data_IF_891090127862
#
_entry.id   IF_891090127862
#
_cell.length_a   1.000
_cell.length_b   1.000
_cell.length_c   1.000
_cell.angle_alpha   90.00
_cell.angle_beta   90.00
_cell.angle_gamma   90.00
#
_symmetry.space_group_name_H-M   'P 1'
#
loop_
_entity.id
_entity.type
_entity.pdbx_description
1 polymer ?
#
# COMPACT_ATOMS: atom_id res chain seq x y z
N UNK A 1 -12.53 -49.26 23.87
CA UNK A 1 -10.36 -48.28 23.12
C UNK A 1 -10.45 -46.92 23.28
N UNK A 2 -9.07 -46.67 23.93
CA UNK A 2 -9.15 -45.49 24.47
C UNK A 2 -9.27 -43.90 22.78
N UNK A 3 -9.84 -43.43 23.24
CA UNK A 3 -10.25 -42.65 21.94
C UNK A 3 -9.05 -41.31 21.92
N UNK A 4 -7.88 -41.04 21.92
CA UNK A 4 -7.02 -40.09 21.67
C UNK A 4 -7.79 -39.36 20.87
N UNK A 5 -8.33 -38.38 21.00
CA UNK A 5 -8.33 -37.02 20.72
C UNK A 5 -6.99 -35.94 20.32
N UNK A 6 -6.45 -36.48 19.19
CA UNK A 6 -5.64 -35.21 18.81
C UNK A 6 -6.19 -34.04 18.88
N UNK A 7 -5.76 -33.13 19.10
CA UNK A 7 -5.96 -31.81 19.47
C UNK A 7 -5.56 -31.21 17.87
N UNK A 8 -6.52 -31.22 16.71
CA UNK A 8 -5.82 -30.20 15.88
C UNK A 8 -5.85 -28.88 16.10
N UNK A 9 -4.41 -28.42 16.22
CA UNK A 9 -4.00 -27.22 16.18
C UNK A 9 -4.82 -26.48 14.97
N UNK A 10 -6.36 -26.07 14.88
CA UNK A 10 -6.40 -24.86 13.89
C UNK A 10 -5.55 -23.54 13.83
N UNK A 11 -4.72 -23.50 13.09
CA UNK A 11 -4.22 -21.97 12.48
C UNK A 11 -5.07 -21.68 12.11
N UNK A 12 -5.73 -20.87 12.67
CA UNK A 12 -6.32 -19.45 12.00
C UNK A 12 -5.46 -19.14 11.04
N UNK A 13 -6.01 -19.63 10.14
CA UNK A 13 -5.60 -19.09 8.69
C UNK A 13 -6.19 -17.50 8.37
N UNK A 14 -6.08 -16.83 8.82
CA UNK A 14 -6.55 -15.47 8.52
C UNK A 14 -6.38 -15.38 6.98
N UNK A 15 -6.90 -15.67 5.99
CA UNK A 15 -6.90 -15.31 4.60
C UNK A 15 -7.43 -13.71 4.59
N UNK A 16 -6.23 -12.84 5.17
CA UNK A 16 -6.24 -11.80 4.48
C UNK A 16 -6.51 -11.85 3.03
N UNK A 17 -7.47 -11.46 3.11
CA UNK A 17 -7.98 -11.11 1.87
C UNK A 17 -7.10 -10.02 1.32
N UNK A 18 -6.12 -10.63 0.33
CA UNK A 18 -4.77 -9.75 0.12
C UNK A 18 -5.36 -8.54 -1.68
N UNK A 19 -5.75 -7.57 -0.97
CA UNK A 19 -6.09 -6.82 -2.80
C UNK A 19 -4.65 -7.28 -3.23
N UNK A 20 -4.77 -7.91 -4.38
CA UNK A 20 -4.42 -8.59 -5.04
C UNK A 20 -3.05 -7.21 -5.49
N UNK A 21 -1.82 -8.05 -5.26
CA UNK A 21 -0.80 -6.93 -5.78
C UNK A 21 -0.42 -6.34 -4.77
N UNK A 22 -1.07 -6.03 -3.41
CA UNK A 22 -0.57 -5.76 -2.11
C UNK A 22 0.29 -6.51 -1.09
N UNK A 23 1.55 -6.40 -1.03
CA UNK A 23 1.87 -6.98 0.31
C UNK A 23 1.45 -7.28 1.84
N UNK A 24 1.62 -7.90 2.60
CA UNK A 24 1.17 -7.98 3.57
C UNK A 24 1.23 -6.70 4.67
N UNK A 25 2.72 -6.08 4.65
CA UNK A 25 3.11 -4.96 5.26
C UNK A 25 2.21 -3.51 4.80
N UNK A 26 1.92 -3.77 3.41
CA UNK A 26 1.02 -2.05 3.03
C UNK A 26 -0.29 -2.63 3.90
N UNK A 27 -0.88 -3.62 3.82
CA UNK A 27 -2.12 -4.05 4.22
C UNK A 27 -2.13 -3.83 5.66
N UNK A 28 -0.99 -3.78 6.24
CA UNK A 28 -0.64 -3.22 7.97
C UNK A 28 -0.69 -2.44 8.24
N UNK A 29 -0.22 -1.28 7.50
CA UNK A 29 0.33 0.32 7.43
C UNK A 29 -1.49 0.99 7.17
N UNK A 30 -2.23 0.18 6.29
CA UNK A 30 -3.21 0.94 5.07
C UNK A 30 -4.31 0.55 6.65
N UNK A 31 -4.35 -0.57 7.46
CA UNK A 31 -5.43 -0.69 8.67
C UNK A 31 -4.52 0.24 9.84
N UNK A 32 -2.77 0.54 10.20
CA UNK A 32 -2.73 1.58 11.50
C UNK A 32 -3.24 3.32 10.81
N UNK A 33 -2.80 3.30 9.21
CA UNK A 33 -3.16 4.58 8.90
C UNK A 33 -4.59 4.95 9.08
N UNK A 34 -5.77 3.85 9.01
CA UNK A 34 -7.31 4.29 9.01
C UNK A 34 -7.41 4.44 10.55
N UNK A 35 -6.44 4.20 11.66
CA UNK A 35 -6.77 4.45 13.05
C UNK A 35 -6.45 5.86 13.21
N UNK A 36 -5.87 6.47 12.66
CA UNK A 36 -5.43 7.99 12.29
C UNK A 36 -6.21 9.01 11.80
N UNK A 37 -7.21 8.37 10.43
CA UNK A 37 -7.84 8.84 9.89
C UNK A 37 -9.60 9.35 10.68
N UNK A 38 -9.40 10.82 10.50
CA UNK A 38 -10.48 12.03 11.81
C UNK A 38 -11.63 11.74 10.56
N UNK A 39 -12.30 10.75 10.68
CA UNK A 39 -13.90 10.48 10.19
C UNK A 39 -14.07 10.07 8.68
N UNK A 40 -12.77 9.95 8.13
CA UNK A 40 -12.89 8.85 6.87
C UNK A 40 -13.11 7.32 7.34
N UNK A 41 -14.00 6.90 6.42
CA UNK A 41 -14.21 5.38 6.81
C UNK A 41 -13.05 5.02 6.18
N UNK A 42 -12.69 3.73 5.95
CA UNK A 42 -11.86 2.81 4.93
C UNK A 42 -12.35 2.15 3.50
N UNK A 43 -13.79 2.36 3.48
CA UNK A 43 -14.34 2.21 2.48
C UNK A 43 -15.06 3.32 2.04
N UNK A 44 -14.35 4.44 2.46
CA UNK A 44 -14.53 5.88 1.91
C UNK A 44 -13.26 6.27 0.96
N UNK A 45 -12.61 5.50 0.04
CA UNK A 45 -11.70 6.03 -0.37
C UNK A 45 -11.53 7.16 -1.02
N UNK A 46 -12.18 8.03 -1.54
CA UNK A 46 -12.02 9.37 -1.66
C UNK A 46 -12.08 10.42 -0.11
N UNK A 47 -12.50 10.05 0.45
CA UNK A 47 -11.89 10.67 1.70
C UNK A 47 -10.91 9.89 2.43
N UNK A 48 -10.21 8.91 2.13
CA UNK A 48 -9.01 7.92 2.76
C UNK A 48 -7.61 8.70 1.99
N UNK A 49 -7.35 8.94 0.71
CA UNK A 49 -6.87 9.13 -0.33
C UNK A 49 -6.87 10.90 -0.20
N UNK A 50 -7.68 12.13 0.52
CA UNK A 50 -7.65 13.22 0.79
C UNK A 50 -7.43 13.61 2.13
N UNK A 51 -7.28 12.46 2.85
CA UNK A 51 -6.75 12.97 4.56
C UNK A 51 -5.21 13.23 4.53
N UNK A 52 -4.91 13.94 5.12
CA UNK A 52 -3.22 14.29 5.45
C UNK A 52 -2.45 13.64 6.18
N UNK A 53 -3.39 12.91 7.48
CA UNK A 53 -3.11 12.65 8.43
C UNK A 53 -3.05 10.95 7.81
N UNK A 54 -3.69 10.40 7.31
CA UNK A 54 -3.63 8.97 6.58
C UNK A 54 -2.61 8.70 5.71
N UNK A 55 -2.19 10.21 4.44
CA UNK A 55 -0.95 10.26 3.87
C UNK A 55 0.35 10.25 4.60
N UNK A 56 0.60 10.82 5.72
CA UNK A 56 1.76 10.64 6.58
C UNK A 56 1.91 9.63 7.21
N UNK A 57 0.44 9.19 7.81
CA UNK A 57 0.72 7.81 8.77
C UNK A 57 1.52 6.78 7.63
N UNK A 58 1.08 6.61 6.19
CA UNK A 58 1.66 5.46 5.12
C UNK A 58 2.85 6.04 4.76
N UNK A 59 3.04 6.84 4.57
CA UNK A 59 4.80 7.34 4.16
C UNK A 59 5.30 7.01 5.02
N UNK A 60 5.03 6.88 6.59
CA UNK A 60 5.82 6.65 7.44
C UNK A 60 6.06 5.27 8.09
N UNK A 61 4.53 4.62 7.97
CA UNK A 61 4.72 2.95 8.11
C UNK A 61 5.21 2.09 7.04
N UNK A 62 5.26 2.59 5.79
CA UNK A 62 5.54 1.87 4.56
C UNK A 62 6.81 1.58 4.24
N UNK A 63 7.78 2.49 4.33
CA UNK A 63 9.15 2.45 4.72
C UNK A 63 9.50 1.57 6.03
N UNK A 64 8.69 1.83 7.01
CA UNK A 64 9.28 0.77 8.25
C UNK A 64 9.31 -0.84 8.13
N UNK A 65 7.83 -0.97 7.77
CA UNK A 65 7.10 -2.43 7.62
C UNK A 65 7.48 -3.15 6.45
N UNK A 66 7.58 -2.46 5.35
CA UNK A 66 7.77 -2.96 4.05
C UNK A 66 9.54 -2.76 3.91
N UNK A 67 10.32 -3.94 3.74
CA UNK A 67 11.72 -4.04 3.90
C UNK A 67 12.25 -4.20 2.68
N UNK A 68 11.41 -4.69 1.70
CA UNK A 68 11.59 -4.65 0.30
C UNK A 68 11.17 -3.56 0.01
N UNK A 69 12.42 -3.08 -1.59
CA UNK A 69 12.14 -1.85 -2.49
C UNK A 69 10.66 -2.55 -3.09
N UNK A 70 10.42 -3.43 -3.82
CA UNK A 70 9.63 -3.95 -4.50
C UNK A 70 8.09 -4.00 -3.64
N UNK A 71 8.19 -4.27 -2.55
CA UNK A 71 6.94 -4.24 -1.68
C UNK A 71 6.03 -3.16 -1.39
N UNK A 72 7.48 -1.93 -1.12
CA UNK A 72 7.04 -0.53 -0.93
C UNK A 72 6.91 0.04 -2.41
N UNK A 73 7.23 -0.25 -3.31
CA UNK A 73 6.62 0.19 -4.49
C UNK A 73 5.48 -0.28 -5.24
N UNK A 74 5.14 -1.63 -4.92
CA UNK A 74 3.72 -2.19 -5.36
C UNK A 74 2.93 -1.47 -4.46
N UNK A 75 3.23 -1.15 -2.90
CA UNK A 75 1.95 -0.56 -2.25
C UNK A 75 2.04 0.89 -2.77
N UNK A 76 2.90 1.90 -2.95
CA UNK A 76 2.76 2.95 -3.76
C UNK A 76 2.20 2.93 -4.65
N UNK A 77 2.46 2.17 -5.73
CA UNK A 77 2.05 2.07 -6.68
C UNK A 77 0.25 1.84 -6.82
N UNK A 78 0.08 0.71 -5.83
CA UNK A 78 -1.49 0.41 -5.57
C UNK A 78 -2.09 1.68 -5.15
N UNK A 79 -1.52 2.98 -4.03
CA UNK A 79 -2.19 3.37 -3.09
C UNK A 79 -2.34 4.77 -4.19
N UNK A 80 -1.66 4.98 -5.28
CA UNK A 80 -1.74 6.09 -6.24
C UNK A 80 -2.77 5.68 -7.01
N UNK A 81 -2.73 4.20 -8.00
CA UNK A 81 -3.98 3.87 -8.40
C UNK A 81 -5.26 3.75 -8.06
N UNK A 82 -5.21 3.69 -6.70
CA UNK A 82 -6.46 3.82 -6.15
C UNK A 82 -7.22 5.32 -5.64
N UNK A 83 -6.03 5.93 -5.50
CA UNK A 83 -5.91 7.74 -5.29
C UNK A 83 -6.23 8.14 -6.51
N UNK A 84 -5.50 8.07 -7.92
CA UNK A 84 -5.86 8.78 -9.15
C UNK A 84 -7.15 10.04 -9.05
N UNK A 85 -6.77 10.54 -9.10
CA UNK A 85 -7.75 11.88 -9.63
C UNK A 85 -8.92 12.44 -8.42
N UNK A 86 -7.80 12.01 -6.87
CA UNK A 86 -8.80 12.26 -5.94
C UNK A 86 -8.35 14.10 -5.79
N UNK A 87 -8.78 15.09 -5.74
CA UNK A 87 -8.83 16.50 -5.80
C UNK A 87 -8.01 16.65 -4.35
N UNK A 88 -6.52 16.98 -4.69
CA UNK A 88 -5.61 16.74 -3.17
C UNK A 88 -4.79 15.96 -2.77
N UNK A 89 -4.90 14.80 -3.24
CA UNK A 89 -4.23 13.64 -3.09
C UNK A 89 -2.81 13.96 -3.85
N UNK A 90 -1.67 14.01 -3.33
CA UNK A 90 -0.30 13.77 -3.58
C UNK A 90 0.14 12.09 -3.94
N UNK A 91 0.50 12.00 -5.31
CA UNK A 91 1.19 10.76 -5.46
C UNK A 91 2.25 10.37 -4.46
N UNK A 92 2.71 9.14 -3.78
CA UNK A 92 3.58 8.90 -3.22
C UNK A 92 4.64 8.30 -4.21
N UNK A 93 6.32 9.28 -3.76
CA UNK A 93 6.94 8.68 -4.89
C UNK A 93 7.93 7.26 -4.69
N UNK A 94 8.06 6.89 -5.24
CA UNK A 94 8.51 5.45 -5.62
C UNK A 94 10.14 5.38 -5.19
N UNK A 95 10.14 4.52 -3.67
CA UNK A 95 12.14 4.37 -2.96
C UNK A 95 12.41 3.39 -4.31
N UNK A 96 13.26 3.89 -5.48
CA UNK A 96 13.65 3.14 -6.30
C UNK A 96 14.39 3.73 -7.15
N UNK A 97 13.03 4.89 -8.15
CA UNK A 97 13.75 6.09 -9.47
C UNK A 97 13.97 6.54 -8.70
N UNK A 98 15.26 6.91 -8.58
CA UNK A 98 16.10 8.13 -8.50
C UNK A 98 15.56 9.15 -9.37
N UNK A 99 14.76 10.08 -9.21
CA UNK A 99 14.90 11.58 -9.69
C UNK A 99 16.14 11.60 -11.01
N UNK A 100 16.01 10.91 -12.20
CA UNK A 100 16.98 11.02 -13.20
C UNK A 100 16.67 12.89 -13.78
N UNK A 101 17.23 13.82 -13.39
CA UNK A 101 16.98 15.34 -14.04
C UNK A 101 17.35 15.29 -15.74
N UNK A 102 17.42 14.29 -16.13
CA UNK A 102 17.89 14.05 -17.83
C UNK A 102 17.46 13.21 -18.23
N UNK A 103 16.00 12.79 -18.76
CA UNK A 103 15.80 12.16 -20.01
C UNK A 103 15.15 13.12 -21.04
N UNK A 104 15.82 13.56 -21.74
CA UNK A 104 15.48 14.17 -23.40
C UNK A 104 14.65 13.05 -24.26
N UNK A 105 13.78 13.28 -24.52
CA UNK A 105 13.41 12.54 -25.32
C UNK A 105 13.93 12.30 -26.59
N UNK A 106 13.94 10.81 -26.83
CA UNK A 106 14.47 10.36 -28.55
C UNK A 106 13.87 10.79 -29.68
N UNK A 107 14.79 12.13 -29.61
CA UNK A 107 14.74 12.80 -31.11
C UNK A 107 14.51 11.62 -32.35
N UNK A 108 13.64 11.65 -32.92
CA UNK A 108 13.10 10.49 -33.80
C UNK A 108 13.37 11.14 -35.18
N UNK A 109 13.87 9.95 -35.26
CA UNK A 109 14.78 9.84 -36.94
C UNK A 109 13.64 9.36 -37.80
N UNK A 110 12.72 10.67 -39.02
CA UNK A 110 12.64 9.87 -40.45
C UNK A 110 13.05 9.67 -41.22
N UNK A 111 12.43 8.65 -42.28
CA UNK A 111 12.99 8.07 -43.40
C UNK A 111 14.32 8.25 -43.96
#
# INVERSE_FOLDING_TARGET
MKFTLLIATVVASVSAQGIPGVPTCGMTCIMTAATSAKGCSISDQKCFCKDPAIIEALKTCIPKSCTAAADVQATYDMANKNCAGVQGFTPFAAPGMGASPGATPPKGTPP
#
